data_IF_358925661859
#
_entry.id   IF_358925661859
#
_cell.length_a   1.000
_cell.length_b   1.000
_cell.length_c   1.000
_cell.angle_alpha   90.00
_cell.angle_beta   90.00
_cell.angle_gamma   90.00
#
_symmetry.space_group_name_H-M   'P 1'
#
loop_
_entity.id
_entity.type
_entity.pdbx_description
1 polymer ?
#
# COMPACT_ATOMS: atom_id res chain seq x y z
N UNK A 1 15.01 -3.56 -7.40
CA UNK A 1 15.07 -4.22 -8.10
C UNK A 1 15.30 -5.78 -8.11
N UNK A 2 14.79 -6.68 -8.26
CA UNK A 2 15.54 -7.94 -8.28
C UNK A 2 16.67 -8.25 -9.39
N UNK A 3 16.02 -7.39 -10.65
CA UNK A 3 16.92 -7.85 -12.13
C UNK A 3 16.68 -8.79 -13.07
N UNK A 4 15.76 -9.79 -11.90
CA UNK A 4 15.29 -10.82 -12.90
C UNK A 4 13.44 -10.53 -13.31
N UNK A 5 13.59 -11.18 -14.48
CA UNK A 5 12.19 -10.60 -14.97
C UNK A 5 11.18 -11.35 -14.54
N UNK A 6 10.25 -10.94 -13.91
CA UNK A 6 9.02 -11.72 -13.46
C UNK A 6 9.11 -12.03 -11.96
N UNK A 7 9.98 -11.29 -11.42
CA UNK A 7 10.13 -11.81 -10.01
C UNK A 7 9.45 -10.92 -8.93
N UNK A 8 8.59 -9.86 -9.22
CA UNK A 8 7.90 -9.01 -8.54
C UNK A 8 6.56 -9.35 -9.18
N UNK A 9 5.61 -9.55 -8.80
CA UNK A 9 3.95 -10.48 -8.32
C UNK A 9 3.38 -8.94 -8.08
N UNK A 10 2.49 -8.07 -9.24
CA UNK A 10 1.46 -7.24 -8.67
C UNK A 10 -0.10 -7.87 -8.70
N UNK A 11 -0.77 -7.14 -7.51
CA UNK A 11 -2.27 -7.82 -7.95
C UNK A 11 -2.95 -6.78 -7.63
N UNK A 12 -4.55 -6.68 -8.18
CA UNK A 12 -5.20 -5.64 -8.23
C UNK A 12 -6.46 -5.17 -8.95
N UNK A 13 -7.38 -4.34 -9.27
CA UNK A 13 -8.07 -4.47 -10.01
C UNK A 13 -8.00 -3.28 -11.21
N UNK A 14 -8.10 -4.77 -12.67
CA UNK A 14 -7.71 -4.01 -13.48
C UNK A 14 -9.00 -3.59 -14.46
N UNK A 15 -9.64 -2.89 -14.24
CA UNK A 15 -10.65 -2.09 -15.54
C UNK A 15 -10.11 -2.97 -17.14
N UNK A 16 -11.57 -3.69 -17.82
CA UNK A 16 -11.61 -3.81 -19.09
C UNK A 16 -11.79 -2.65 -19.77
N UNK A 17 -10.58 -1.49 -19.70
CA UNK A 17 -10.99 -0.46 -20.25
C UNK A 17 -9.46 -0.10 -20.96
N UNK A 18 -9.44 1.19 -21.61
CA UNK A 18 -7.96 1.43 -22.08
C UNK A 18 -7.25 1.94 -21.27
N UNK A 19 -7.22 2.23 -19.94
CA UNK A 19 -6.65 2.34 -19.20
C UNK A 19 -5.92 1.08 -18.42
N UNK A 20 -6.61 0.24 -18.30
CA UNK A 20 -6.06 -1.22 -17.91
C UNK A 20 -5.49 -1.81 -18.69
N UNK A 21 -5.55 -1.73 -20.25
CA UNK A 21 -5.18 -2.07 -20.96
C UNK A 21 -3.68 -1.34 -21.07
N UNK A 22 -3.48 -0.16 -21.49
CA UNK A 22 -1.99 0.48 -20.96
C UNK A 22 -1.25 0.03 -19.88
N UNK A 23 -1.93 -0.19 -18.62
CA UNK A 23 -1.34 -0.64 -17.69
C UNK A 23 -0.57 -2.26 -17.18
N UNK A 24 -1.39 -2.88 -18.35
CA UNK A 24 -1.17 -4.13 -18.58
C UNK A 24 0.00 -4.22 -19.28
N UNK A 25 0.49 -3.43 -20.74
CA UNK A 25 1.76 -3.05 -21.31
C UNK A 25 2.80 -2.57 -21.17
N UNK A 26 3.01 -1.55 -19.62
CA UNK A 26 3.81 -1.13 -19.08
C UNK A 26 4.40 -1.81 -18.06
N UNK A 27 3.39 -3.29 -16.91
CA UNK A 27 4.10 -3.93 -16.24
C UNK A 27 4.36 -4.81 -16.88
N UNK A 28 3.97 -5.27 -17.97
CA UNK A 28 4.84 -6.25 -19.01
C UNK A 28 6.33 -5.81 -19.49
N UNK A 29 6.37 -4.68 -20.18
CA UNK A 29 7.88 -4.18 -20.38
C UNK A 29 8.29 -4.01 -18.99
N UNK A 30 7.95 -3.44 -17.99
CA UNK A 30 8.84 -3.44 -16.70
C UNK A 30 9.60 -5.14 -15.55
N UNK A 31 8.60 -6.33 -16.91
CA UNK A 31 9.07 -7.40 -16.20
C UNK A 31 8.13 -8.07 -15.03
N UNK A 32 6.69 -7.14 -14.80
CA UNK A 32 6.30 -7.27 -13.67
C UNK A 32 5.14 -8.40 -13.70
N UNK A 33 4.76 -9.22 -13.23
CA UNK A 33 3.70 -10.47 -13.26
C UNK A 33 2.86 -9.94 -12.55
N UNK A 34 1.20 -9.55 -13.04
CA UNK A 34 0.32 -9.19 -12.77
C UNK A 34 -1.22 -10.29 -12.46
N UNK A 35 -1.79 -10.48 -11.91
CA UNK A 35 -3.11 -10.88 -11.54
C UNK A 35 -4.49 -9.37 -11.56
N UNK A 36 -4.81 -10.17 -12.28
CA UNK A 36 -6.23 -9.40 -12.63
C UNK A 36 -7.69 -9.76 -12.29
N UNK A 37 -8.54 -8.63 -11.28
CA UNK A 37 -9.56 -8.86 -11.08
C UNK A 37 -10.53 -8.16 -11.86
N UNK A 38 -11.49 -8.51 -12.48
CA UNK A 38 -12.50 -7.98 -13.59
C UNK A 38 -13.74 -7.58 -13.03
N UNK A 39 -13.89 -7.58 -11.65
CA UNK A 39 -15.26 -7.00 -11.36
C UNK A 39 -15.70 -5.69 -10.94
N UNK A 40 -14.92 -4.89 -11.68
CA UNK A 40 -14.90 -3.38 -11.35
C UNK A 40 -13.84 -2.34 -12.17
N UNK A 41 -14.60 -0.93 -12.78
CA UNK A 41 -13.93 -0.08 -13.68
C UNK A 41 -12.63 0.16 -13.42
N UNK A 42 -11.69 0.29 -14.29
CA UNK A 42 -10.04 0.78 -13.84
C UNK A 42 -10.29 1.94 -12.66
N UNK A 43 -9.56 2.05 -11.72
CA UNK A 43 -9.55 3.08 -10.91
C UNK A 43 -8.51 4.38 -11.52
N UNK A 44 -8.82 5.56 -11.55
CA UNK A 44 -8.21 6.58 -12.06
C UNK A 44 -7.71 7.46 -10.66
N UNK A 45 -6.64 7.12 -10.45
CA UNK A 45 -5.91 8.62 -9.38
C UNK A 45 -6.35 9.85 -10.33
N UNK A 46 -7.01 10.53 -10.02
CA UNK A 46 -7.14 11.87 -10.48
C UNK A 46 -6.15 12.66 -9.89
N UNK A 47 -4.70 13.15 -10.31
CA UNK A 47 -4.48 13.96 -10.07
C UNK A 47 -4.82 15.46 -10.34
N UNK A 48 -5.89 15.56 -9.51
CA UNK A 48 -6.28 17.15 -9.30
C UNK A 48 -5.29 17.68 -8.08
N UNK A 49 -4.99 18.90 -7.97
CA UNK A 49 -4.51 19.41 -6.78
C UNK A 49 -5.11 18.73 -5.46
N UNK A 50 -6.12 18.40 -5.40
CA UNK A 50 -6.91 17.85 -4.30
C UNK A 50 -8.00 15.95 -4.56
N UNK A 51 -7.13 15.32 -3.98
CA UNK A 51 -8.51 14.00 -3.50
C UNK A 51 -8.60 12.80 -4.25
N UNK A 52 -7.93 11.64 -3.39
CA UNK A 52 -8.21 10.15 -4.09
C UNK A 52 -8.72 9.17 -3.88
N UNK A 53 -8.81 8.22 -4.10
CA UNK A 53 -10.10 6.62 -3.96
C UNK A 53 -8.98 5.90 -2.90
N UNK A 54 -9.42 4.66 -2.51
CA UNK A 54 -8.53 3.76 -1.55
C UNK A 54 -9.37 2.63 -1.57
N UNK A 55 -8.12 1.34 -1.34
CA UNK A 55 -8.08 0.14 -1.88
C UNK A 55 -8.84 -0.43 -0.61
N UNK A 56 -9.55 -1.81 -0.83
CA UNK A 56 -10.45 -2.66 -0.32
C UNK A 56 -9.62 -3.17 1.54
N UNK A 57 -9.77 -2.76 2.80
CA UNK A 57 -9.11 -3.63 3.48
C UNK A 57 -8.94 -5.03 4.07
N UNK A 58 -9.83 -5.66 3.51
CA UNK A 58 -9.96 -6.87 3.26
C UNK A 58 -8.84 -7.59 2.41
N UNK A 59 -8.78 -7.30 1.66
CA UNK A 59 -7.38 -7.66 0.63
C UNK A 59 -6.04 -7.57 1.36
N UNK A 60 -5.96 -6.60 2.05
CA UNK A 60 -4.56 -6.37 3.23
C UNK A 60 -4.68 -7.23 3.82
N UNK A 61 -6.16 -7.67 4.80
CA UNK A 61 -6.17 -8.76 5.57
C UNK A 61 -5.44 -9.99 4.99
N UNK A 62 -6.03 -10.10 4.22
CA UNK A 62 -5.59 -11.96 3.35
C UNK A 62 -4.54 -11.90 3.21
N UNK A 63 -3.45 -10.63 2.96
CA UNK A 63 -2.39 -11.18 2.41
C UNK A 63 -1.06 -11.11 3.63
N UNK A 64 -1.41 -10.26 4.79
CA UNK A 64 -0.95 -10.15 5.69
C UNK A 64 -0.80 -11.33 6.60
N UNK A 65 -2.06 -12.27 6.78
CA UNK A 65 -2.16 -13.57 7.45
C UNK A 65 -1.18 -14.28 6.76
N UNK A 66 -1.41 -14.62 5.56
CA UNK A 66 -0.83 -15.02 4.59
C UNK A 66 0.95 -14.99 4.94
N UNK A 67 1.39 -13.66 4.59
CA UNK A 67 3.34 -13.50 5.51
C UNK A 67 3.31 -13.84 6.39
N UNK A 68 2.59 -13.76 7.67
CA UNK A 68 2.64 -13.90 8.82
C UNK A 68 3.01 -15.15 9.23
N UNK A 69 1.43 -16.68 8.47
CA UNK A 69 2.05 -17.75 9.14
C UNK A 69 3.03 -18.33 7.95
N UNK A 70 3.35 -17.87 6.92
CA UNK A 70 4.65 -17.88 6.30
C UNK A 70 6.04 -17.50 6.37
N UNK A 71 6.01 -16.66 7.04
CA UNK A 71 7.58 -15.66 8.02
C UNK A 71 8.00 -15.26 7.08
N UNK A 72 7.18 -14.85 6.09
CA UNK A 72 7.46 -13.36 4.89
C UNK A 72 7.52 -11.84 5.12
N UNK A 73 8.46 -11.04 5.02
CA UNK A 73 8.64 -9.95 4.93
C UNK A 73 7.16 -9.33 4.56
N UNK A 74 7.12 -8.61 5.55
CA UNK A 74 5.44 -7.70 4.69
C UNK A 74 6.34 -6.18 4.79
N UNK A 75 5.50 -5.49 3.94
CA UNK A 75 6.00 -3.98 3.78
C UNK A 75 5.18 -3.41 3.51
N UNK A 76 4.44 -2.12 3.89
CA UNK A 76 3.78 -1.18 3.73
C UNK A 76 3.88 -0.01 3.69
N UNK A 77 3.15 0.81 2.98
CA UNK A 77 3.99 2.61 2.82
C UNK A 77 2.34 3.33 3.90
N UNK A 78 2.78 4.29 4.45
CA UNK A 78 1.55 5.19 5.43
C UNK A 78 0.82 6.01 3.76
N UNK A 79 1.19 6.04 2.44
CA UNK A 79 0.05 6.55 1.55
C UNK A 79 -0.03 7.88 2.15
N UNK A 80 -0.87 8.66 2.50
CA UNK A 80 -1.24 9.93 3.05
C UNK A 80 -1.52 9.84 4.37
N UNK A 81 -1.55 11.88 4.46
CA UNK A 81 -2.20 12.00 5.82
C UNK A 81 -3.50 11.33 6.10
N UNK A 82 -4.25 11.15 5.08
CA UNK A 82 -5.94 11.21 5.18
C UNK A 82 -6.01 9.40 5.85
N UNK A 83 -5.02 8.36 5.16
CA UNK A 83 -5.24 7.22 6.14
C UNK A 83 -4.78 7.19 7.14
N UNK A 84 -4.05 7.81 7.43
CA UNK A 84 -3.75 7.91 8.66
C UNK A 84 -4.99 8.37 9.62
N UNK A 85 -5.65 9.22 9.29
CA UNK A 85 -6.56 10.17 10.19
C UNK A 85 -7.59 9.16 10.15
N UNK A 86 -8.43 8.71 8.92
CA UNK A 86 -9.68 8.24 8.95
C UNK A 86 -9.64 6.53 9.06
N UNK A 87 -8.32 6.00 8.58
CA UNK A 87 -8.01 4.57 8.46
C UNK A 87 -7.88 3.88 9.49
N UNK A 88 -7.18 4.70 10.83
CA UNK A 88 -6.20 4.40 11.64
C UNK A 88 -6.35 2.69 12.62
N UNK A 89 -7.64 2.57 12.67
CA UNK A 89 -8.08 1.26 12.93
C UNK A 89 -7.63 -0.11 12.44
N UNK A 90 -8.17 0.28 10.32
CA UNK A 90 -7.30 -0.75 9.98
C UNK A 90 -5.67 -0.82 9.96
N UNK A 91 -5.32 0.20 9.86
CA UNK A 91 -4.23 0.37 9.95
C UNK A 91 -3.13 0.02 10.77
N UNK A 92 -3.80 0.32 12.32
CA UNK A 92 -3.03 -0.50 13.56
C UNK A 92 -3.16 -1.96 13.67
N UNK A 93 -4.35 -2.14 13.48
CA UNK A 93 -4.58 -3.84 13.53
C UNK A 93 -3.35 -4.53 12.04
N UNK A 94 -2.85 -3.77 10.70
CA UNK A 94 -2.35 -4.56 9.85
C UNK A 94 -0.86 -4.18 10.66
N UNK A 95 -0.92 -2.88 11.31
CA UNK A 95 1.00 -3.08 11.63
C UNK A 95 1.59 -3.75 12.55
N UNK A 96 0.58 -4.46 13.43
CA UNK A 96 1.26 -5.29 13.85
C UNK A 96 1.99 -6.66 13.52
N UNK A 97 1.47 -6.64 12.41
CA UNK A 97 2.55 -7.09 10.87
C UNK A 97 3.10 -7.25 10.08
N UNK A 98 3.80 -6.08 10.52
CA UNK A 98 4.64 -4.99 9.29
C UNK A 98 6.34 -5.60 9.88
N UNK A 99 7.30 -5.50 9.08
CA UNK A 99 8.36 -5.59 9.04
C UNK A 99 9.11 -4.48 8.93
N UNK A 100 8.63 -3.75 8.00
CA UNK A 100 9.09 -2.41 7.33
C UNK A 100 7.74 -1.39 7.23
N UNK A 101 8.14 -0.22 7.67
CA UNK A 101 6.76 0.89 7.51
C UNK A 101 7.07 1.88 6.85
N UNK A 102 6.85 2.31 5.48
CA UNK A 102 7.63 3.52 4.89
C UNK A 102 6.62 4.60 5.08
N UNK A 103 7.07 6.30 4.95
CA UNK A 103 5.91 7.06 5.04
C UNK A 103 6.93 8.48 5.11
N UNK A 104 6.82 9.44 4.77
CA UNK A 104 6.85 10.80 4.66
C UNK A 104 6.97 11.16 6.27
N UNK A 105 7.81 12.42 6.61
CA UNK A 105 7.40 13.38 7.72
C UNK A 105 6.21 13.78 7.53
N UNK A 106 5.31 13.67 7.10
CA UNK A 106 4.04 14.41 6.84
C UNK A 106 2.93 13.10 7.50
N UNK A 107 3.08 12.33 7.04
CA UNK A 107 2.59 11.10 7.43
C UNK A 107 2.91 10.61 8.51
N UNK A 108 3.95 10.61 9.14
CA UNK A 108 4.47 9.83 10.33
C UNK A 108 4.10 10.52 11.24
N UNK A 109 4.12 12.02 10.94
CA UNK A 109 3.66 13.56 11.99
C UNK A 109 2.36 12.96 12.22
N UNK A 110 1.17 12.92 11.00
CA UNK A 110 0.00 13.13 11.57
C UNK A 110 -0.24 11.65 12.28
N UNK A 111 0.72 10.51 11.92
CA UNK A 111 0.20 8.88 12.25
C UNK A 111 0.25 9.18 13.88
N UNK A 112 1.66 9.28 14.14
CA UNK A 112 2.07 9.54 15.73
C UNK A 112 1.03 10.19 16.44
N UNK A 113 0.32 11.87 15.62
CA UNK A 113 -1.03 12.61 16.54
C UNK A 113 -1.99 11.58 16.85
N UNK A 114 -1.97 10.78 15.62
CA UNK A 114 -3.54 10.16 15.72
C UNK A 114 -3.28 9.05 16.69
N UNK A 115 -2.04 8.37 17.08
CA UNK A 115 -1.68 7.60 18.31
C UNK A 115 -1.52 7.94 19.62
N UNK A 116 -1.58 9.69 19.89
CA UNK A 116 -1.48 9.51 20.76
C UNK A 116 -0.12 9.51 21.34
N UNK A 117 1.09 9.80 20.54
CA UNK A 117 2.35 9.33 20.12
C UNK A 117 2.77 10.79 20.71
N UNK A 118 3.44 10.81 21.85
CA UNK A 118 3.84 12.13 21.98
C UNK A 118 5.91 12.22 21.25
N UNK A 119 5.83 11.83 20.65
CA UNK A 119 6.93 11.87 19.80
C UNK A 119 7.10 13.07 18.83
N UNK A 120 8.21 13.95 19.33
CA UNK A 120 8.77 15.39 18.27
C UNK A 120 9.58 14.51 17.20
N UNK A 121 10.33 13.72 17.38
CA UNK A 121 11.63 12.88 16.77
C UNK A 121 11.48 12.15 15.71
N UNK A 122 11.13 12.31 14.51
CA UNK A 122 11.46 11.69 13.15
C UNK A 122 12.43 10.47 12.83
N UNK A 123 13.51 10.76 14.03
CA UNK A 123 14.61 9.34 14.24
C UNK A 123 14.40 8.13 14.94
N UNK A 124 12.89 7.91 15.89
CA UNK A 124 12.84 7.40 16.73
C UNK A 124 11.90 6.20 15.94
N UNK A 125 11.66 6.19 14.96
CA UNK A 125 10.34 4.92 14.69
C UNK A 125 11.03 3.91 13.62
N UNK A 126 12.12 4.07 13.79
CA UNK A 126 13.64 3.20 13.25
C UNK A 126 13.81 1.96 13.51
N UNK A 127 13.45 1.67 14.83
CA UNK A 127 14.03 0.27 15.53
C UNK A 127 12.75 -0.19 16.81
N UNK A 128 12.29 -0.74 15.98
CA UNK A 128 11.31 -1.59 16.73
C UNK A 128 11.21 -3.08 16.15
#
# INVERSE_FOLDING_TARGET
MLQVPNATGYIGYIGKDKFGEEMKKRCSLDGVHYYEIDTAPMGTCTVCVVGGESVSPDSIQLVVEHAATNSKTFMMNLFAPFICEFFKDALVKVLLYMDYVFGNENEARTFSKVQGWEVIITQQIGEL
#
